data_IF_181451888342
#
_entry.id   IF_181451888342
#
_cell.length_a   1.000
_cell.length_b   1.000
_cell.length_c   1.000
_cell.angle_alpha   90.00
_cell.angle_beta   90.00
_cell.angle_gamma   90.00
#
_symmetry.space_group_name_H-M   'P 1'
#
loop_
_entity.id
_entity.type
_entity.pdbx_description
1 polymer ?
#
# COMPACT_ATOMS: atom_id res chain seq x y z
N UNK A 1 -47.11 -23.45 -33.34
CA UNK A 1 -45.92 -23.66 -33.20
C UNK A 1 -45.27 -21.68 -33.74
N UNK A 2 -44.91 -21.23 -32.76
CA UNK A 2 -44.14 -19.79 -33.34
C UNK A 2 -42.72 -19.82 -32.26
N UNK A 3 -41.80 -20.42 -32.84
CA UNK A 3 -40.49 -20.35 -31.92
C UNK A 3 -40.53 -18.67 -31.05
N UNK A 4 -40.41 -18.76 -30.18
CA UNK A 4 -40.11 -17.08 -29.73
C UNK A 4 -38.40 -17.96 -29.21
N UNK A 5 -37.61 -16.98 -30.26
CA UNK A 5 -36.06 -17.26 -30.20
C UNK A 5 -35.49 -16.32 -28.88
N UNK A 6 -35.38 -17.48 -27.87
CA UNK A 6 -34.86 -16.67 -26.59
C UNK A 6 -33.29 -15.76 -26.90
N UNK A 7 -33.78 -14.66 -26.86
CA UNK A 7 -32.62 -13.38 -27.36
C UNK A 7 -32.23 -13.50 -25.90
N UNK A 8 -31.04 -14.31 -25.63
CA UNK A 8 -30.17 -14.48 -24.73
C UNK A 8 -29.34 -13.13 -24.85
N UNK A 9 -29.50 -11.75 -25.21
CA UNK A 9 -28.57 -10.26 -24.85
C UNK A 9 -28.01 -10.51 -23.96
N UNK A 10 -26.68 -10.83 -24.62
CA UNK A 10 -25.63 -11.02 -23.76
C UNK A 10 -25.34 -9.44 -23.33
N UNK A 11 -25.44 -8.46 -21.82
CA UNK A 11 -25.04 -7.44 -21.87
C UNK A 11 -24.08 -6.78 -22.28
N UNK A 12 -24.43 -5.52 -22.91
CA UNK A 12 -23.77 -4.81 -23.83
C UNK A 12 -22.28 -4.46 -22.91
N UNK A 13 -22.55 -4.04 -21.96
CA UNK A 13 -21.38 -3.52 -21.10
C UNK A 13 -21.37 -4.76 -19.68
N UNK A 14 -20.24 -5.18 -19.28
CA UNK A 14 -19.95 -5.75 -17.71
C UNK A 14 -20.72 -5.67 -16.81
N UNK A 15 -21.51 -6.15 -16.02
CA UNK A 15 -21.75 -5.82 -14.56
C UNK A 15 -21.76 -7.01 -13.43
N UNK A 16 -20.24 -6.82 -13.20
CA UNK A 16 -19.06 -7.88 -11.84
C UNK A 16 -19.94 -7.44 -10.64
N UNK A 17 -21.24 -7.60 -9.93
CA UNK A 17 -21.82 -6.77 -9.08
C UNK A 17 -21.47 -7.86 -7.71
N UNK A 18 -21.15 -8.44 -8.02
CA UNK A 18 -20.79 -9.72 -7.20
C UNK A 18 -19.46 -9.72 -6.37
N UNK A 19 -18.61 -8.97 -7.21
CA UNK A 19 -17.60 -8.67 -6.83
C UNK A 19 -17.25 -8.04 -5.37
N UNK A 20 -16.59 -8.40 -4.35
CA UNK A 20 -16.13 -7.59 -2.93
C UNK A 20 -14.94 -7.12 -3.47
N UNK A 21 -14.81 -5.57 -3.89
CA UNK A 21 -13.77 -4.74 -4.33
C UNK A 21 -12.65 -5.06 -2.73
N UNK A 22 -12.90 -4.97 -1.78
CA UNK A 22 -11.86 -5.34 -0.36
C UNK A 22 -11.35 -6.36 -0.18
N UNK A 23 -11.82 -7.45 -0.91
CA UNK A 23 -11.03 -8.68 -1.06
C UNK A 23 -9.93 -8.61 -2.40
N UNK A 24 -10.20 -7.74 -3.07
CA UNK A 24 -8.97 -8.27 -4.55
C UNK A 24 -8.15 -6.95 -4.09
N UNK A 25 -8.92 -5.83 -3.39
CA UNK A 25 -7.71 -4.69 -3.59
C UNK A 25 -7.60 -4.37 -1.91
N UNK A 26 -7.12 -5.19 -1.27
CA UNK A 26 -7.29 -4.97 0.30
C UNK A 26 -5.84 -4.10 0.97
N UNK A 27 -6.12 -2.80 0.26
CA UNK A 27 -5.18 -1.87 0.15
C UNK A 27 -6.04 -0.64 0.33
N UNK A 28 -5.94 0.51 1.13
CA UNK A 28 -6.62 1.59 1.06
C UNK A 28 -5.97 2.77 0.30
N UNK A 29 -6.63 3.52 -0.68
CA UNK A 29 -6.36 4.51 -1.41
C UNK A 29 -5.83 5.76 -0.73
N UNK A 30 -4.74 5.86 -0.22
CA UNK A 30 -3.89 6.67 0.07
C UNK A 30 -2.95 7.70 -1.06
N UNK A 31 -2.61 8.69 -0.86
CA UNK A 31 -1.11 9.35 -1.62
C UNK A 31 -0.09 8.30 -1.62
N UNK A 32 0.26 7.40 -0.48
CA UNK A 32 1.40 6.25 0.01
C UNK A 32 0.65 5.00 -0.44
N UNK A 33 -0.26 4.76 -0.90
CA UNK A 33 -0.37 3.19 -1.41
C UNK A 33 -1.14 3.54 -2.31
N UNK A 34 -0.98 4.70 -3.39
CA UNK A 34 -1.34 4.88 -4.75
C UNK A 34 -0.55 4.24 -5.80
N UNK A 35 0.67 3.73 -5.74
CA UNK A 35 0.80 3.08 -6.71
C UNK A 35 0.55 1.66 -6.79
N UNK A 36 0.44 1.03 -5.78
CA UNK A 36 0.24 -0.97 -5.40
C UNK A 36 -1.39 -0.56 -5.83
N UNK A 37 -2.33 0.39 -5.17
CA UNK A 37 -3.57 0.17 -5.39
C UNK A 37 -3.77 0.41 -6.57
N UNK A 38 -3.14 1.24 -7.66
CA UNK A 38 -3.27 1.52 -8.86
C UNK A 38 -2.99 0.41 -9.77
N UNK A 39 -2.22 -0.73 -9.64
CA UNK A 39 -1.61 -1.71 -9.63
C UNK A 39 -2.65 -2.60 -9.38
N UNK A 40 -3.58 -2.98 -8.69
CA UNK A 40 -4.56 -3.55 -7.89
C UNK A 40 -5.71 -3.76 -8.38
N UNK A 41 -5.83 -2.28 -8.68
CA UNK A 41 -7.18 -1.95 -9.29
C UNK A 41 -7.11 -2.05 -10.65
N UNK A 42 -6.02 -1.56 -11.46
CA UNK A 42 -5.84 -2.01 -12.67
C UNK A 42 -6.34 -3.53 -13.31
N UNK A 43 -5.67 -4.32 -12.56
CA UNK A 43 -5.28 -5.88 -12.97
C UNK A 43 -7.32 -6.15 -12.67
N UNK A 44 -7.81 -5.92 -11.72
CA UNK A 44 -9.46 -6.44 -11.12
C UNK A 44 -9.82 -5.53 -12.44
N UNK A 45 -9.69 -4.33 -13.05
CA UNK A 45 -10.45 -3.46 -14.19
C UNK A 45 -10.72 -4.44 -15.14
N UNK A 46 -8.95 -4.35 -15.78
CA UNK A 46 -8.56 -5.38 -16.93
C UNK A 46 -9.22 -6.42 -17.01
N UNK A 47 -9.40 -7.38 -15.61
CA UNK A 47 -9.70 -8.85 -15.60
C UNK A 47 -11.75 -8.74 -15.94
N UNK A 48 -12.06 -7.85 -15.45
CA UNK A 48 -13.59 -7.51 -15.82
C UNK A 48 -14.29 -6.74 -17.44
N UNK A 49 -13.15 -6.66 -18.17
CA UNK A 49 -13.38 -5.78 -19.33
C UNK A 49 -13.91 -4.43 -18.55
N UNK A 50 -13.48 -3.60 -17.89
CA UNK A 50 -13.83 -2.34 -17.70
C UNK A 50 -12.80 -1.24 -17.85
N UNK A 51 -11.82 -1.99 -18.45
CA UNK A 51 -11.07 -0.57 -19.18
C UNK A 51 -11.37 0.40 -20.00
N UNK A 52 -12.07 0.60 -20.49
CA UNK A 52 -12.54 1.49 -21.40
C UNK A 52 -13.54 2.51 -20.90
N UNK A 53 -14.01 2.15 -19.49
CA UNK A 53 -14.24 3.33 -18.91
C UNK A 53 -13.53 4.35 -18.23
N UNK A 54 -12.32 4.22 -18.13
CA UNK A 54 -11.47 4.63 -17.15
C UNK A 54 -10.30 5.25 -18.49
N UNK A 55 -10.13 5.08 -19.53
CA UNK A 55 -9.33 5.48 -20.95
C UNK A 55 -9.84 5.74 -21.74
N UNK A 56 -11.97 6.27 -21.75
CA UNK A 56 -12.27 6.69 -22.51
C UNK A 56 -12.80 6.06 -24.01
N UNK A 57 -12.08 4.73 -24.18
CA UNK A 57 -12.36 4.07 -25.54
C UNK A 57 -13.58 4.04 -25.40
N UNK A 58 -14.33 3.40 -24.14
CA UNK A 58 -15.75 3.16 -24.16
C UNK A 58 -16.61 4.08 -24.19
N UNK A 59 -17.31 5.18 -24.96
CA UNK A 59 -17.91 6.20 -24.96
C UNK A 59 -19.17 5.99 -24.91
N UNK A 60 -19.94 7.35 -24.03
CA UNK A 60 -21.17 7.61 -23.79
C UNK A 60 -22.04 7.33 -25.30
N UNK A 61 -23.09 6.30 -24.77
CA UNK A 61 -24.17 6.27 -25.97
C UNK A 61 -24.62 7.65 -25.77
N UNK A 62 -25.58 7.96 -26.70
CA UNK A 62 -26.81 8.47 -26.70
C UNK A 62 -27.58 8.18 -25.84
N UNK A 63 -28.30 9.48 -24.81
CA UNK A 63 -29.22 9.32 -23.75
C UNK A 63 -30.82 8.97 -24.40
N UNK A 64 -30.74 9.14 -25.40
CA UNK A 64 -32.48 8.82 -26.25
C UNK A 64 -31.59 8.29 -27.69
N UNK A 65 -32.68 7.37 -28.53
CA UNK A 65 -32.60 7.37 -29.63
C UNK A 65 -33.87 6.89 -29.71
N UNK A 66 -33.68 6.91 -31.54
CA UNK A 66 -35.10 7.32 -32.59
C UNK A 66 -35.48 5.77 -33.24
N UNK A 67 -36.66 5.52 -32.64
CA UNK A 67 -37.38 4.05 -33.36
C UNK A 67 -38.22 4.84 -34.08
N UNK A 68 -38.57 4.16 -35.55
CA UNK A 68 -39.78 4.20 -36.31
C UNK A 68 -41.15 4.03 -35.58
N UNK A 69 -41.50 5.03 -35.54
CA UNK A 69 -43.33 5.39 -35.23
C UNK A 69 -43.97 4.01 -35.70
N UNK A 70 -44.38 3.35 -34.90
CA UNK A 70 -45.17 2.07 -36.23
C UNK A 70 -46.71 2.62 -36.25
N UNK A 71 -46.93 3.80 -35.81
CA UNK A 71 -48.53 4.53 -36.29
C UNK A 71 -48.11 5.74 -37.30
N UNK A 72 -47.12 5.62 -37.48
CA UNK A 72 -46.79 7.06 -38.99
C UNK A 72 -46.09 6.27 -39.75
N UNK A 73 -45.97 7.02 -41.42
CA UNK A 73 -45.11 6.50 -42.29
C UNK A 73 -44.17 7.32 -42.49
N UNK A 74 -43.92 8.16 -41.74
CA UNK A 74 -43.04 8.49 -41.40
C UNK A 74 -41.80 9.35 -40.48
N UNK A 75 -43.06 9.36 -39.34
CA UNK A 75 -42.50 9.36 -37.96
C UNK A 75 -41.23 8.72 -37.16
N UNK A 76 -40.84 9.42 -36.16
CA UNK A 76 -39.58 8.82 -35.28
C UNK A 76 -39.83 9.20 -33.94
N UNK A 77 -40.25 8.28 -32.91
CA UNK A 77 -40.31 8.44 -31.65
C UNK A 77 -39.28 8.19 -31.06
N UNK A 78 -38.73 9.18 -29.96
CA UNK A 78 -37.70 9.78 -29.21
C UNK A 78 -38.11 8.42 -27.81
N UNK A 79 -37.11 7.24 -27.69
CA UNK A 79 -37.29 7.11 -26.79
C UNK A 79 -35.76 6.97 -25.83
N UNK A 80 -36.00 6.19 -24.54
CA UNK A 80 -34.78 6.06 -23.58
C UNK A 80 -33.64 5.07 -24.08
N UNK A 81 -32.29 5.57 -24.14
CA UNK A 81 -31.25 4.48 -24.86
C UNK A 81 -31.25 3.49 -23.52
N UNK A 82 -31.49 1.82 -23.78
CA UNK A 82 -31.08 1.36 -23.01
C UNK A 82 -29.36 0.87 -23.23
N UNK A 83 -28.89 1.39 -24.10
CA UNK A 83 -27.54 0.68 -23.64
C UNK A 83 -26.65 2.00 -23.31
N UNK A 84 -27.46 3.29 -23.08
CA UNK A 84 -26.76 4.31 -22.13
C UNK A 84 -27.26 4.18 -20.89
N UNK A 85 -28.37 3.38 -20.13
CA UNK A 85 -28.82 2.68 -18.70
C UNK A 85 -27.40 2.02 -18.42
N UNK A 86 -27.12 0.86 -19.29
CA UNK A 86 -26.11 -0.45 -18.60
C UNK A 86 -24.73 0.51 -19.19
N UNK A 87 -24.74 0.92 -19.80
CA UNK A 87 -23.30 2.08 -19.34
C UNK A 87 -23.02 2.76 -18.62
N UNK A 88 -23.87 3.65 -18.02
CA UNK A 88 -24.53 4.01 -16.61
C UNK A 88 -24.28 3.72 -15.48
N UNK A 89 -24.59 2.63 -15.47
CA UNK A 89 -25.15 1.73 -14.57
C UNK A 89 -23.74 1.11 -14.33
N UNK A 90 -22.84 0.94 -15.30
CA UNK A 90 -21.46 0.13 -15.40
C UNK A 90 -20.36 0.86 -14.58
N UNK A 91 -20.67 2.20 -15.17
CA UNK A 91 -19.57 3.24 -14.69
C UNK A 91 -19.78 3.69 -13.35
N UNK A 92 -21.10 3.75 -12.70
CA UNK A 92 -21.21 3.63 -11.42
C UNK A 92 -20.92 2.71 -10.15
N UNK A 93 -20.79 1.49 -10.80
CA UNK A 93 -20.80 0.39 -10.32
C UNK A 93 -18.75 0.60 -10.12
N UNK A 94 -17.98 0.94 -10.86
CA UNK A 94 -16.94 1.37 -11.07
C UNK A 94 -16.31 2.12 -10.28
N UNK A 95 -17.14 3.68 -10.20
CA UNK A 95 -16.79 4.53 -9.37
C UNK A 95 -16.92 4.28 -8.05
N UNK A 96 -18.46 3.14 -7.31
CA UNK A 96 -18.40 3.36 -6.13
C UNK A 96 -16.89 2.28 -5.22
N UNK A 97 -16.62 1.07 -6.71
CA UNK A 97 -15.43 0.15 -6.69
C UNK A 97 -14.33 1.59 -5.98
N UNK A 98 -14.00 2.70 -6.57
CA UNK A 98 -13.00 3.23 -6.55
C UNK A 98 -13.15 4.44 -4.87
N UNK A 99 -14.32 4.65 -4.93
CA UNK A 99 -14.86 5.49 -3.70
C UNK A 99 -14.74 4.37 -2.55
N UNK A 100 -14.90 2.87 -2.69
CA UNK A 100 -14.78 2.25 -1.50
C UNK A 100 -13.96 1.74 -1.03
N UNK A 101 -12.81 1.91 -1.52
CA UNK A 101 -10.97 2.02 -1.26
C UNK A 101 -10.53 3.16 -0.66
N UNK A 102 -11.66 4.28 -0.80
CA UNK A 102 -11.23 5.45 0.27
C UNK A 102 -11.58 5.04 1.86
N UNK A 103 -10.40 5.58 3.02
CA UNK A 103 -10.65 6.01 4.21
C UNK A 103 -11.61 6.87 4.36
N UNK A 104 -10.76 7.78 4.47
CA UNK A 104 -11.05 9.18 4.59
C UNK A 104 -12.71 9.47 4.27
N UNK A 105 -13.62 9.64 4.69
CA UNK A 105 -14.75 10.18 4.81
C UNK A 105 -15.13 11.38 3.97
N UNK A 106 -14.44 12.64 4.11
CA UNK A 106 -13.78 13.75 3.78
C UNK A 106 -13.55 13.49 1.92
N UNK A 107 -12.51 12.59 2.10
CA UNK A 107 -12.04 12.42 0.95
C UNK A 107 -13.25 11.55 0.04
N UNK A 108 -13.97 10.63 0.47
CA UNK A 108 -14.85 10.14 0.10
C UNK A 108 -16.11 11.25 -0.41
N UNK A 109 -16.22 12.05 0.08
CA UNK A 109 -17.39 12.93 0.08
C UNK A 109 -17.07 13.82 -1.19
N UNK A 110 -15.26 14.26 -1.48
CA UNK A 110 -15.02 15.08 -2.14
C UNK A 110 -14.64 14.74 -3.68
N UNK A 111 -14.27 13.21 -3.56
CA UNK A 111 -14.44 12.52 -5.00
C UNK A 111 -15.48 11.92 -5.31
N UNK A 112 -17.18 12.02 -4.31
CA UNK A 112 -18.13 11.94 -4.99
C UNK A 112 -18.77 13.11 -5.15
N UNK A 113 -18.75 14.34 -4.67
CA UNK A 113 -18.94 15.80 -5.63
C UNK A 113 -18.27 15.89 -6.49
N UNK A 114 -17.17 16.13 -6.95
CA UNK A 114 -16.15 16.74 -7.95
C UNK A 114 -16.36 15.70 -9.07
N UNK A 115 -16.31 14.49 -8.81
CA UNK A 115 -15.95 13.18 -9.83
C UNK A 115 -17.58 12.49 -10.12
N UNK A 116 -18.20 13.02 -11.39
CA UNK A 116 -19.52 12.62 -11.54
C UNK A 116 -19.18 10.85 -12.52
N UNK A 117 -17.90 10.51 -12.65
CA UNK A 117 -17.86 9.36 -13.46
C UNK A 117 -16.34 8.40 -13.30
N UNK A 118 -16.20 7.39 -13.29
CA UNK A 118 -15.08 6.60 -12.99
C UNK A 118 -13.92 7.01 -13.61
N UNK A 119 -14.06 7.38 -14.92
CA UNK A 119 -13.01 7.98 -15.66
C UNK A 119 -12.42 9.63 -15.12
N UNK A 120 -13.61 10.55 -14.29
CA UNK A 120 -13.28 11.63 -14.26
C UNK A 120 -12.22 11.46 -12.60
N UNK A 121 -12.85 10.22 -11.62
CA UNK A 121 -12.19 9.77 -10.69
C UNK A 121 -10.49 9.45 -11.12
N UNK A 122 -10.69 8.75 -12.21
CA UNK A 122 -9.31 7.78 -12.07
C UNK A 122 -8.54 9.21 -12.72
N UNK A 123 -8.99 10.08 -13.26
CA UNK A 123 -8.45 11.17 -13.75
C UNK A 123 -7.69 11.96 -12.74
N UNK A 124 -8.70 12.58 -11.81
CA UNK A 124 -7.74 12.74 -11.12
C UNK A 124 -7.07 12.41 -10.32
N UNK A 125 -6.74 11.08 -10.05
CA UNK A 125 -6.23 10.28 -9.29
C UNK A 125 -4.70 10.16 -9.66
N UNK A 126 -5.01 10.08 -11.20
CA UNK A 126 -3.54 10.24 -12.25
C UNK A 126 -2.93 11.73 -12.15
N UNK A 127 -3.65 12.50 -11.73
CA UNK A 127 -2.88 13.80 -12.03
C UNK A 127 -3.04 14.42 -10.53
N UNK A 128 -3.25 13.58 -9.50
CA UNK A 128 -3.21 14.48 -8.12
C UNK A 128 -1.41 13.41 -8.07
N UNK A 129 -1.53 11.82 -8.29
CA UNK A 129 -0.68 11.40 -8.38
C UNK A 129 0.75 11.56 -9.32
N UNK A 130 0.31 12.57 -10.19
CA UNK A 130 1.56 13.09 -11.18
C UNK A 130 2.29 14.21 -11.09
N UNK A 131 1.82 14.52 -9.71
CA UNK A 131 2.74 15.05 -8.73
C UNK A 131 3.08 14.97 -7.81
N UNK A 132 2.99 13.12 -7.23
CA UNK A 132 4.08 12.43 -6.54
C UNK A 132 4.99 11.63 -7.89
N UNK A 133 6.47 11.19 -7.57
CA UNK A 133 7.70 11.07 -8.72
C UNK A 133 6.77 9.70 -9.11
N UNK A 134 6.38 9.25 -10.58
CA UNK A 134 5.97 8.05 -10.96
C UNK A 134 6.82 7.28 -11.04
N UNK A 135 7.03 6.21 -10.47
CA UNK A 135 7.78 4.96 -10.82
C UNK A 135 7.44 4.04 -12.07
N UNK A 136 7.84 4.04 -13.10
CA UNK A 136 7.36 3.43 -14.20
C UNK A 136 7.02 2.19 -14.01
N UNK A 137 6.16 0.86 -13.80
CA UNK A 137 6.22 -0.61 -13.81
C UNK A 137 7.39 -0.82 -14.50
N UNK A 138 7.23 -0.72 -16.00
CA UNK A 138 8.75 -1.31 -16.81
C UNK A 138 10.28 -1.23 -16.38
N UNK A 139 10.02 0.26 -15.81
CA UNK A 139 11.73 0.41 -15.09
C UNK A 139 11.32 0.16 -13.98
N UNK A 140 10.74 -0.54 -13.11
CA UNK A 140 10.73 -1.37 -12.02
C UNK A 140 11.09 -3.00 -11.99
N UNK A 141 10.74 -2.93 -13.00
CA UNK A 141 11.09 -4.61 -13.51
C UNK A 141 13.08 -4.59 -13.46
N UNK A 142 12.98 -3.53 -14.90
CA UNK A 142 14.14 -3.74 -15.48
C UNK A 142 15.60 -2.92 -14.51
N UNK A 143 15.04 -1.54 -13.97
CA UNK A 143 16.00 -1.21 -12.86
C UNK A 143 16.05 -1.49 -11.43
N UNK A 144 15.14 -2.54 -11.16
CA UNK A 144 15.38 -2.64 -10.13
C UNK A 144 16.40 -3.81 -9.88
N UNK A 145 16.24 -4.75 -11.31
CA UNK A 145 17.38 -5.64 -11.84
C UNK A 145 18.74 -4.86 -11.97
N UNK A 146 18.54 -4.04 -12.56
CA UNK A 146 20.20 -3.23 -12.66
C UNK A 146 20.57 -2.86 -11.78
N UNK A 147 19.90 -1.89 -10.56
CA UNK A 147 20.00 -1.39 -9.77
C UNK A 147 20.41 -1.60 -7.97
N UNK A 148 19.70 -3.32 -8.15
CA UNK A 148 20.14 -4.00 -7.06
C UNK A 148 21.56 -4.41 -7.27
N UNK A 149 21.97 -4.67 -8.44
CA UNK A 149 23.40 -5.24 -9.08
C UNK A 149 24.31 -4.00 -8.64
N UNK A 150 23.55 -2.71 -8.64
CA UNK A 150 24.61 -1.37 -7.73
C UNK A 150 24.86 -1.25 -6.45
N UNK A 151 24.12 -1.81 -5.74
CA UNK A 151 23.65 -1.36 -4.24
C UNK A 151 24.84 -2.91 -3.89
N UNK A 152 24.69 -3.85 -4.12
CA UNK A 152 24.88 -5.62 -4.10
C UNK A 152 26.45 -5.25 -3.75
N UNK A 153 27.21 -4.19 -3.68
CA UNK A 153 28.37 -4.15 -2.83
C UNK A 153 28.46 -3.40 -1.15
N UNK A 154 27.01 -2.71 -1.34
CA UNK A 154 27.23 -2.25 -0.20
C UNK A 154 25.83 -2.88 0.74
N UNK A 155 24.98 -3.94 -0.09
CA UNK A 155 24.17 -4.71 0.65
C UNK A 155 25.35 -6.04 1.29
N UNK A 156 26.09 -6.36 0.47
CA UNK A 156 27.29 -7.48 1.20
C UNK A 156 27.99 -7.12 2.50
N UNK A 157 28.64 -5.12 2.21
CA UNK A 157 29.09 -4.66 3.07
C UNK A 157 28.27 -5.30 4.49
N UNK A 158 27.16 -4.12 4.21
CA UNK A 158 26.11 -4.72 5.34
C UNK A 158 25.88 -5.91 5.88
N UNK A 159 26.04 -6.92 5.35
CA UNK A 159 25.74 -8.29 5.95
C UNK A 159 27.60 -8.99 6.18
N UNK A 160 28.13 -8.30 6.07
CA UNK A 160 29.51 -8.91 6.21
C UNK A 160 29.99 -7.86 7.64
N UNK A 161 29.65 -6.83 8.11
CA UNK A 161 29.82 -5.43 8.91
C UNK A 161 31.44 -4.99 8.35
N UNK A 162 31.62 -5.05 7.02
CA UNK A 162 32.37 -4.09 6.36
C UNK A 162 32.13 -3.29 6.27
N UNK A 163 32.41 -1.93 7.80
CA UNK A 163 32.36 -0.78 7.26
C UNK A 163 33.03 -0.19 6.20
N UNK A 164 34.53 -0.38 6.14
CA UNK A 164 35.43 0.46 5.12
C UNK A 164 34.86 0.19 3.51
N UNK A 165 34.48 -0.83 3.08
CA UNK A 165 33.65 -1.45 1.64
C UNK A 165 32.55 -0.57 1.76
N UNK A 166 31.59 -0.42 3.11
CA UNK A 166 30.33 0.65 2.49
C UNK A 166 30.71 1.84 2.66
N UNK A 167 31.56 2.25 3.45
CA UNK A 167 31.85 3.61 3.69
C UNK A 167 32.53 4.26 2.36
N UNK A 168 33.24 3.36 1.64
CA UNK A 168 34.00 3.82 -0.08
C UNK A 168 33.00 3.82 -0.58
N UNK A 169 31.95 3.04 -0.46
CA UNK A 169 30.52 3.43 -1.50
C UNK A 169 29.68 4.37 -1.02
N UNK A 170 29.76 4.72 0.07
CA UNK A 170 28.92 5.75 0.23
C UNK A 170 29.65 7.41 0.48
N UNK A 171 30.50 7.26 0.25
CA UNK A 171 31.43 8.43 0.09
C UNK A 171 31.13 8.77 -1.63
N UNK A 172 31.09 7.82 -1.95
CA UNK A 172 31.31 8.20 -3.29
C UNK A 172 29.50 8.58 -3.67
N UNK A 173 28.50 7.89 -3.16
CA UNK A 173 27.23 8.01 -3.57
C UNK A 173 26.52 7.93 -1.73
N UNK A 174 26.38 9.29 -1.46
CA UNK A 174 26.08 9.97 0.13
C UNK A 174 24.74 9.76 -0.66
N UNK A 175 23.59 9.79 -1.01
CA UNK A 175 22.57 9.25 -0.99
C UNK A 175 22.09 7.70 -0.86
N UNK A 176 23.36 7.15 -1.16
CA UNK A 176 23.10 5.42 -1.22
C UNK A 176 22.64 4.88 0.70
N UNK A 177 22.65 5.75 1.24
CA UNK A 177 22.50 5.49 3.01
C UNK A 177 20.89 5.81 3.06
N UNK A 178 20.20 5.98 2.63
CA UNK A 178 18.88 6.02 2.19
C UNK A 178 17.91 4.92 1.46
N UNK A 179 19.44 4.49 0.64
CA UNK A 179 18.76 3.50 -1.02
C UNK A 179 18.07 2.34 -0.69
N UNK A 180 17.38 2.05 -1.06
CA UNK A 180 16.84 0.37 -1.57
C UNK A 180 18.06 -0.66 -1.94
N UNK A 181 18.07 -1.59 -1.20
CA UNK A 181 19.58 -2.19 -1.55
C UNK A 181 18.95 -3.97 -1.69
N UNK A 182 17.80 -4.20 -1.47
CA UNK A 182 17.28 -5.71 -1.42
C UNK A 182 15.80 -5.15 -2.80
N UNK A 183 15.52 -7.09 -2.69
CA UNK A 183 14.52 -6.88 -3.47
C UNK A 183 13.21 -7.09 -2.79
N UNK A 184 13.25 -6.75 -1.14
CA UNK A 184 12.22 -6.63 0.06
C UNK A 184 12.15 -5.36 0.16
N UNK A 185 12.56 -4.09 -0.90
CA UNK A 185 12.92 -2.87 -0.67
C UNK A 185 13.39 -2.47 0.69
N UNK A 186 14.80 -3.31 1.26
CA UNK A 186 14.76 -3.02 2.82
C UNK A 186 16.15 -1.86 2.35
N UNK A 187 16.53 -0.94 3.45
CA UNK A 187 17.54 -0.33 2.93
C UNK A 187 19.00 -0.82 3.89
N UNK A 188 20.34 -0.44 4.21
CA UNK A 188 21.70 -1.06 4.83
C UNK A 188 21.48 -1.24 6.21
N UNK A 189 20.13 -0.13 6.76
CA UNK A 189 19.93 -0.05 8.35
C UNK A 189 19.00 -1.36 8.80
N UNK A 190 18.70 -1.58 7.91
CA UNK A 190 17.87 -2.64 8.18
C UNK A 190 18.45 -3.88 7.92
N UNK A 191 19.25 -4.22 6.83
CA UNK A 191 20.62 -5.49 6.70
C UNK A 191 21.10 -5.66 8.04
N UNK A 192 21.50 -4.13 8.30
CA UNK A 192 22.86 -4.04 9.66
C UNK A 192 21.49 -4.66 10.63
N UNK A 193 20.68 -4.15 10.94
CA UNK A 193 20.19 -4.58 11.84
C UNK A 193 19.49 -5.68 11.71
N UNK A 194 18.94 -6.97 11.01
CA UNK A 194 18.70 -8.38 10.81
C UNK A 194 19.39 -9.02 11.17
N UNK A 195 21.30 -8.28 10.41
CA UNK A 195 22.24 -9.36 10.67
C UNK A 195 22.98 -9.80 11.72
N UNK A 196 22.51 -9.05 13.25
CA UNK A 196 22.77 -9.32 14.14
C UNK A 196 24.89 -8.88 14.47
N UNK A 197 24.93 -8.20 15.46
CA UNK A 197 26.42 -8.50 16.35
C UNK A 197 27.39 -6.86 15.29
N UNK A 198 26.18 -5.99 15.00
CA UNK A 198 27.21 -5.05 13.73
C UNK A 198 27.27 -3.75 14.51
N UNK A 199 27.31 -3.75 15.93
CA UNK A 199 27.16 -2.64 16.32
C UNK A 199 28.52 -1.16 15.77
N UNK A 200 29.17 -1.24 15.58
CA UNK A 200 30.48 -0.76 14.82
C UNK A 200 30.11 0.26 13.39
N UNK A 201 29.43 -0.62 12.81
CA UNK A 201 28.89 -0.91 11.52
C UNK A 201 27.81 0.40 11.60
N UNK A 202 26.45 -0.07 12.68
CA UNK A 202 25.27 0.22 12.78
C UNK A 202 25.80 1.67 13.19
N UNK A 203 26.52 1.85 14.68
CA UNK A 203 26.79 3.33 14.54
C UNK A 203 27.46 4.30 14.12
N UNK A 204 28.51 3.87 13.42
CA UNK A 204 28.79 4.52 11.73
C UNK A 204 27.48 5.02 11.09
N UNK A 205 26.60 3.83 10.67
CA UNK A 205 25.77 4.34 9.52
C UNK A 205 24.62 5.09 10.37
N UNK A 206 24.26 4.99 11.48
CA UNK A 206 23.21 6.19 11.70
C UNK A 206 24.10 7.66 12.22
N UNK A 207 25.38 7.77 12.25
CA UNK A 207 25.80 9.12 12.39
C UNK A 207 25.79 9.77 10.90
N UNK A 208 25.53 9.11 9.45
CA UNK A 208 25.52 9.53 8.30
C UNK A 208 23.73 9.97 8.04
N UNK A 209 22.73 9.29 8.88
CA UNK A 209 21.48 9.27 8.91
C UNK A 209 20.73 10.49 9.28
N UNK A 210 19.70 11.01 8.74
CA UNK A 210 18.88 11.78 9.09
C UNK A 210 17.95 10.88 9.88
N UNK A 211 17.10 11.58 10.77
CA UNK A 211 15.98 10.98 12.22
C UNK A 211 15.23 10.61 11.13
N UNK A 212 14.21 10.92 10.43
CA UNK A 212 13.48 10.73 9.11
C UNK A 212 13.87 9.65 7.86
N UNK A 213 15.39 9.25 7.95
CA UNK A 213 15.77 8.09 7.48
C UNK A 213 15.30 6.80 8.46
N UNK A 214 15.19 6.94 9.48
CA UNK A 214 14.82 5.61 10.54
C UNK A 214 13.63 5.18 10.83
N UNK A 215 12.73 5.64 9.97
CA UNK A 215 11.44 5.81 9.44
C UNK A 215 10.97 5.18 8.33
N UNK A 216 12.05 4.98 7.01
CA UNK A 216 11.99 3.77 6.17
C UNK A 216 11.65 2.46 6.46
N UNK A 217 10.81 2.18 5.21
CA UNK A 217 10.29 0.86 5.53
C UNK A 217 9.98 0.22 4.05
N UNK A 218 10.54 -1.31 4.45
CA UNK A 218 10.91 -2.29 3.56
C UNK A 218 8.87 -2.26 2.87
N UNK A 219 8.63 -2.98 2.03
CA UNK A 219 7.91 -3.46 1.25
C UNK A 219 6.42 -3.90 2.04
N UNK A 220 6.98 -4.58 3.18
CA UNK A 220 5.56 -4.87 4.31
C UNK A 220 5.49 -3.53 5.46
N UNK A 221 6.13 -2.48 5.06
CA UNK A 221 5.96 -1.25 6.54
C UNK A 221 7.05 -1.53 7.40
N UNK A 222 7.99 -2.95 6.94
CA UNK A 222 8.71 -2.78 8.28
C UNK A 222 10.05 -1.82 8.43
N UNK A 223 10.36 -1.60 9.81
CA UNK A 223 11.31 -0.26 9.49
C UNK A 223 12.22 -1.31 10.86
N UNK A 224 13.40 -0.42 10.73
CA UNK A 224 14.48 -0.69 11.28
C UNK A 224 14.30 -1.65 12.76
N UNK A 225 13.58 -0.61 13.39
CA UNK A 225 13.06 -1.10 14.75
C UNK A 225 12.02 -2.33 15.18
N UNK A 226 11.39 -2.46 14.04
CA UNK A 226 10.61 -3.84 13.91
C UNK A 226 11.41 -4.96 14.23
N UNK A 227 12.40 -5.02 13.16
CA UNK A 227 13.12 -6.30 12.65
C UNK A 227 14.11 -5.93 14.25
N UNK A 228 14.87 -5.15 14.77
CA UNK A 228 15.23 -5.29 16.10
C UNK A 228 14.82 -5.68 17.24
N UNK A 229 13.38 -5.05 16.91
CA UNK A 229 12.28 -6.29 18.22
C UNK A 229 12.03 -7.14 18.26
N UNK A 230 11.96 -7.49 16.71
CA UNK A 230 11.69 -9.86 16.03
C UNK A 230 13.12 -10.04 16.81
N UNK A 231 14.70 -9.36 16.85
CA UNK A 231 15.46 -10.41 17.10
C UNK A 231 16.19 -10.13 18.47
N UNK A 232 15.34 -9.16 19.20
CA UNK A 232 15.62 -9.16 20.71
C UNK A 232 16.64 -7.49 21.32
N UNK A 233 17.46 -7.29 19.77
CA UNK A 233 18.71 -6.11 20.35
C UNK A 233 18.17 -5.19 20.91
N UNK A 234 18.08 -4.93 22.57
CA UNK A 234 17.48 -4.04 22.85
C UNK A 234 18.74 -2.67 23.25
N UNK A 235 20.06 -2.92 22.42
CA UNK A 235 20.86 -1.60 22.90
C UNK A 235 21.09 -1.04 21.61
N UNK A 236 20.39 -1.91 20.30
CA UNK A 236 20.07 -1.23 19.10
C UNK A 236 18.99 -0.53 18.83
N UNK A 237 17.91 -1.55 19.69
CA UNK A 237 16.21 -0.47 19.50
C UNK A 237 16.55 0.83 20.35
N UNK A 238 17.55 0.86 21.55
CA UNK A 238 18.02 1.89 21.91
C UNK A 238 18.22 2.93 21.17
N UNK A 239 19.59 2.89 20.39
CA UNK A 239 20.43 3.91 19.11
C UNK A 239 19.08 3.79 18.58
N UNK A 240 18.31 3.30 18.12
CA UNK A 240 17.41 3.92 17.39
C UNK A 240 16.24 5.31 17.34
N UNK A 241 15.63 4.66 18.89
CA UNK A 241 14.66 5.46 19.58
C UNK A 241 15.57 6.85 19.89
N UNK A 242 16.64 6.56 20.68
CA UNK A 242 17.30 7.91 20.52
C UNK A 242 17.51 9.52 19.46
N UNK A 243 18.24 7.83 18.15
CA UNK A 243 18.25 9.59 17.05
C UNK A 243 16.87 9.31 16.94
N UNK A 244 15.44 8.89 16.37
CA UNK A 244 14.65 8.90 16.38
C UNK A 244 13.12 8.83 17.01
N UNK A 245 12.77 9.63 18.24
CA UNK A 245 11.98 9.28 18.88
C UNK A 245 10.33 8.60 18.58
N UNK A 246 10.01 8.63 17.10
CA UNK A 246 8.61 8.46 16.90
C UNK A 246 9.20 7.10 16.18
N UNK A 247 10.42 6.36 16.02
CA UNK A 247 10.53 4.63 15.64
C UNK A 247 9.36 4.30 16.33
N UNK A 248 9.05 4.21 17.64
CA UNK A 248 8.64 3.39 18.39
C UNK A 248 6.87 2.84 17.36
N UNK A 249 6.65 3.98 17.18
CA UNK A 249 4.96 4.06 16.91
C UNK A 249 4.43 4.26 15.69
N UNK A 250 5.57 3.73 14.63
CA UNK A 250 5.47 3.64 13.31
C UNK A 250 4.69 2.30 12.78
N UNK A 251 3.67 2.32 12.18
CA UNK A 251 2.73 0.43 12.33
C UNK A 251 3.35 0.08 11.02
N UNK A 252 3.77 -1.39 10.74
CA UNK A 252 3.58 -1.82 9.56
C UNK A 252 2.28 -1.90 8.88
N UNK A 253 1.90 -2.79 7.93
CA UNK A 253 0.99 -2.94 6.96
C UNK A 253 -0.15 -3.53 8.11
N UNK A 254 0.46 -4.55 8.84
CA UNK A 254 -0.74 -5.32 9.30
C UNK A 254 -1.09 -3.82 10.64
N UNK A 255 -0.52 -3.56 11.02
CA UNK A 255 -1.13 -2.07 12.25
C UNK A 255 -0.12 -2.35 13.32
N UNK A 256 0.40 -3.05 13.24
CA UNK A 256 1.54 -4.40 14.20
C UNK A 256 2.69 -2.87 14.52
N UNK A 257 2.90 -2.40 15.74
CA UNK A 257 4.02 -1.61 16.08
C UNK A 257 5.14 -2.60 16.75
N UNK A 258 6.47 -1.78 16.69
CA UNK A 258 7.18 -3.09 16.56
C UNK A 258 7.41 -3.31 18.28
N UNK A 259 6.56 -2.54 19.06
CA UNK A 259 6.25 -3.69 20.78
C UNK A 259 5.17 -5.18 20.24
N UNK A 260 4.73 -5.17 19.61
CA UNK A 260 4.07 -6.67 19.01
C UNK A 260 4.53 -7.02 18.95
N UNK A 261 5.62 -6.67 17.69
CA UNK A 261 6.94 -7.76 17.32
C UNK A 261 7.51 -8.55 18.24
N UNK A 262 7.86 -7.82 19.56
CA UNK A 262 8.74 -7.80 20.46
C UNK A 262 7.54 -9.22 21.09
N UNK A 263 6.55 -8.85 20.94
CA UNK A 263 5.94 -9.80 22.08
C UNK A 263 5.81 -11.37 21.35
N UNK A 264 4.84 -10.67 20.11
CA UNK A 264 4.88 -12.06 19.37
C UNK A 264 6.14 -13.17 19.45
N UNK A 265 7.65 -12.67 19.14
CA UNK A 265 8.54 -13.39 19.16
C UNK A 265 9.19 -13.77 20.78
N UNK A 266 8.33 -13.85 21.97
CA UNK A 266 8.75 -13.62 22.82
C UNK A 266 9.92 -12.74 23.91
N UNK A 267 10.40 -11.70 22.91
CA UNK A 267 11.52 -11.06 23.30
C UNK A 267 10.87 -10.17 24.85
N UNK A 268 11.08 -10.81 25.74
CA UNK A 268 10.88 -10.14 27.30
C UNK A 268 11.47 -8.53 27.44
N UNK A 269 12.38 -8.72 27.40
CA UNK A 269 13.60 -7.59 27.91
C UNK A 269 13.10 -6.69 26.73
N UNK A 270 12.99 -6.71 25.02
CA UNK A 270 12.94 -5.51 24.27
C UNK A 270 11.28 -5.22 24.64
N UNK A 271 10.31 -5.95 25.09
CA UNK A 271 9.09 -5.94 24.91
C UNK A 271 8.82 -4.72 26.35
N UNK A 272 9.73 -5.09 27.24
CA UNK A 272 10.15 -3.83 28.55
C UNK A 272 10.32 -2.93 28.33
N UNK A 273 11.29 -2.56 27.36
CA UNK A 273 11.81 -1.40 26.82
C UNK A 273 11.12 -0.73 25.72
N UNK A 274 9.99 -1.21 24.78
CA UNK A 274 9.66 -0.98 24.26
C UNK A 274 8.37 -0.13 24.58
N UNK A 275 7.80 -0.81 25.62
CA UNK A 275 6.47 -0.36 26.63
C UNK A 275 6.60 0.85 27.32
N UNK A 276 7.80 1.56 27.48
CA UNK A 276 8.37 2.75 28.02
C UNK A 276 8.58 3.74 26.71
N UNK A 277 8.70 3.34 25.76
CA UNK A 277 9.35 4.24 24.77
C UNK A 277 7.86 4.34 23.52
N UNK A 278 6.85 3.44 23.93
CA UNK A 278 5.74 3.54 22.83
C UNK A 278 4.91 4.55 23.09
N UNK A 279 3.93 5.09 22.57
CA UNK A 279 2.81 6.18 22.75
C UNK A 279 1.58 5.54 22.54
N UNK A 280 0.85 5.65 23.86
CA UNK A 280 -0.53 4.73 23.79
C UNK A 280 -1.36 5.48 22.98
N UNK A 281 -1.71 6.92 22.72
CA UNK A 281 -2.41 7.52 22.24
C UNK A 281 -2.51 7.89 20.51
N UNK A 282 -0.98 7.18 20.22
CA UNK A 282 -0.79 7.64 18.62
C UNK A 282 -1.54 6.33 18.14
N UNK A 283 -2.70 6.22 16.64
CA UNK A 283 -2.98 5.29 16.32
C UNK A 283 -2.19 4.24 15.23
N UNK A 284 -1.88 3.33 15.46
CA UNK A 284 -3.18 2.74 16.13
C UNK A 284 -2.69 1.95 17.50
N UNK A 285 -3.57 2.43 18.31
CA UNK A 285 -3.38 2.13 19.75
C UNK A 285 -2.54 0.97 20.07
N UNK A 286 -1.76 0.29 20.46
CA UNK A 286 -0.99 -0.51 21.30
C UNK A 286 -1.44 -1.83 22.10
N UNK A 287 -2.63 -1.04 22.73
CA UNK A 287 -3.45 -1.66 23.45
C UNK A 287 -4.73 -1.34 23.66
N UNK A 288 -5.61 -1.64 22.16
CA UNK A 288 -6.88 -1.11 22.28
C UNK A 288 -7.24 -2.21 20.96
N UNK A 289 -8.65 -2.33 20.70
CA UNK A 289 -9.02 -2.77 19.67
C UNK A 289 -7.99 -4.34 19.02
N UNK A 290 -7.71 -4.51 17.56
CA UNK A 290 -7.29 -5.60 17.39
C UNK A 290 -6.03 -5.78 17.61
N UNK A 291 -5.46 -4.53 17.72
CA UNK A 291 -3.84 -4.40 18.36
C UNK A 291 -4.00 -4.91 19.87
N UNK A 292 -4.19 -4.59 20.46
CA UNK A 292 -4.42 -4.47 21.85
C UNK A 292 -4.75 -6.52 22.58
N UNK A 293 -5.25 -6.84 21.46
CA UNK A 293 -6.31 -7.93 21.63
C UNK A 293 -4.67 -9.04 20.81
N UNK A 294 -4.57 -9.00 20.26
CA UNK A 294 -3.20 -9.45 19.34
C UNK A 294 -1.96 -9.75 20.47
N UNK A 295 -1.99 -8.19 21.02
CA UNK A 295 -0.87 -7.94 21.75
C UNK A 295 -0.94 -8.84 23.23
N UNK A 296 -2.43 -8.36 23.89
CA UNK A 296 -2.64 -10.16 24.98
C UNK A 296 -2.61 -11.24 24.60
N UNK A 297 -3.07 -11.65 23.33
CA UNK A 297 -2.93 -13.31 23.15
C UNK A 297 -1.13 -13.50 22.83
N UNK A 298 -0.19 -12.54 22.39
CA UNK A 298 1.19 -12.68 21.94
C UNK A 298 1.53 -13.33 23.22
N UNK A 299 1.73 -12.10 24.10
CA UNK A 299 2.00 -12.22 25.85
C UNK A 299 1.17 -13.03 26.55
N UNK A 300 0.69 -13.73 26.35
CA UNK A 300 -0.35 -15.15 26.72
C UNK A 300 0.57 -15.94 26.49
N UNK A 301 0.72 -16.62 25.15
CA UNK A 301 1.84 -17.38 24.08
C UNK A 301 2.60 -17.61 24.66
N UNK A 302 3.30 -16.66 25.11
CA UNK A 302 4.85 -16.45 25.33
C UNK A 302 5.13 -16.48 26.35
N UNK A 303 4.36 -16.68 27.41
CA UNK A 303 4.39 -16.39 29.07
C UNK A 303 5.36 -15.41 29.36
N UNK A 304 4.66 -14.37 28.77
CA UNK A 304 5.42 -12.80 29.15
C UNK A 304 4.39 -12.59 30.50
N UNK A 305 3.60 -12.65 31.04
CA UNK A 305 2.82 -12.32 32.18
C UNK A 305 3.16 -13.09 33.37
N UNK A 306 3.73 -12.36 34.64
CA UNK A 306 3.69 -13.11 35.84
C UNK A 306 5.02 -13.13 36.47
N UNK A 307 6.00 -12.60 36.13
CA UNK A 307 7.31 -12.38 36.86
C UNK A 307 8.10 -10.66 37.54
N UNK A 308 7.31 -10.24 38.70
CA UNK A 308 7.88 -8.90 39.19
C UNK A 308 9.10 -9.01 39.30
N UNK A 309 9.91 -8.22 38.90
CA UNK A 309 11.22 -7.86 39.38
C UNK A 309 11.12 -6.43 40.14
#
# INVERSE_FOLDING_TARGET
MASMLSTSTTPKYPYPHELNIGFLVPIELSPKTYFVWRKLMLDVVENQGLLGFIDGTIVSPLERTTVPDDDSVTGTIQIENQDYKDWKRTGQLLLRWFLSTLLEAEARLFFQTNCPSAKEMWMMLEKMSGQIPKPSERVIKEEAGKNLSHYLPLHRAALKGDWESANNFIEKEPDSVRAIITGYWETALMVVVGSGQRKHFLKKLLQLMLPADLIVADRLGITALHIAAGVGDVEVAKLLVQKNPDTPDVPDIDKSKPILIAALHGRRNMFSYLITVTKEDVEPKPFDGQSGGRLLQALLFNELYGESY
#
